data_IF_785377279473
#
_entry.id   IF_785377279473
#
_cell.length_a   1.000
_cell.length_b   1.000
_cell.length_c   1.000
_cell.angle_alpha   90.00
_cell.angle_beta   90.00
_cell.angle_gamma   90.00
#
_symmetry.space_group_name_H-M   'P 1'
#
loop_
_entity.id
_entity.type
_entity.pdbx_description
1 polymer ?
#
# COMPACT_ATOMS: atom_id res chain seq x y z
N UNK A 1 -3.58 -24.31 -0.81
CA UNK A 1 -3.47 -23.02 -0.44
C UNK A 1 -4.67 -21.83 0.06
N UNK A 2 -4.38 -21.29 1.25
CA UNK A 2 -5.60 -20.94 1.79
C UNK A 2 -5.67 -19.43 1.50
N UNK A 3 -6.83 -19.11 0.56
CA UNK A 3 -7.11 -17.67 0.33
C UNK A 3 -6.95 -16.97 1.44
N UNK A 4 -7.82 -17.04 2.86
CA UNK A 4 -8.07 -16.91 3.66
C UNK A 4 -6.29 -15.73 4.18
N UNK A 5 -5.12 -16.93 4.43
CA UNK A 5 -4.39 -16.42 4.82
C UNK A 5 -3.42 -15.56 3.56
N UNK A 6 -3.81 -15.50 2.11
CA UNK A 6 -3.01 -14.13 1.53
C UNK A 6 -3.74 -13.45 1.87
N UNK A 7 -5.18 -12.84 2.25
CA UNK A 7 -6.46 -11.58 2.24
C UNK A 7 -5.14 -11.42 3.44
N UNK A 8 -4.79 -11.87 4.40
CA UNK A 8 -4.36 -11.65 6.12
C UNK A 8 -2.57 -11.21 5.35
N UNK A 9 -1.64 -11.56 4.78
CA UNK A 9 -0.71 -11.13 4.67
C UNK A 9 -0.87 -9.71 3.83
N UNK A 10 -1.67 -9.81 3.01
CA UNK A 10 -1.93 -8.34 2.28
C UNK A 10 -2.50 -7.08 3.40
N UNK A 11 -3.02 -7.64 3.86
CA UNK A 11 -3.28 -6.60 5.32
C UNK A 11 -2.34 -6.11 5.77
N UNK A 12 -2.15 -7.62 6.40
CA UNK A 12 -0.05 -6.67 6.63
C UNK A 12 0.86 -5.98 6.39
N UNK A 13 0.73 -6.22 5.25
CA UNK A 13 1.77 -5.70 4.24
C UNK A 13 1.19 -4.36 4.07
N UNK A 14 -0.04 -3.69 3.90
CA UNK A 14 -0.53 -2.37 3.46
C UNK A 14 -0.36 -1.67 5.35
N UNK A 15 -0.81 -2.56 6.09
CA UNK A 15 -0.72 -1.27 7.43
C UNK A 15 0.60 -1.55 7.56
N UNK A 16 1.83 -2.19 7.48
CA UNK A 16 3.18 -1.74 7.16
C UNK A 16 3.50 -0.33 6.72
N UNK A 17 2.99 -0.50 5.54
CA UNK A 17 2.95 0.85 4.32
C UNK A 17 2.49 1.93 5.00
N UNK A 18 1.18 2.14 5.89
CA UNK A 18 0.61 2.72 6.51
C UNK A 18 1.37 3.58 7.09
N UNK A 19 1.79 2.64 8.32
CA UNK A 19 3.15 2.70 9.30
C UNK A 19 4.20 3.78 9.10
N UNK A 20 4.73 2.97 7.90
CA UNK A 20 6.23 4.47 6.78
C UNK A 20 5.61 5.24 6.80
N UNK A 21 4.42 5.11 5.83
CA UNK A 21 4.19 6.46 5.62
C UNK A 21 3.63 7.63 6.17
N UNK A 22 2.78 7.05 7.16
CA UNK A 22 2.83 7.64 8.64
C UNK A 22 4.13 8.39 9.30
N UNK A 23 4.95 8.02 9.78
CA UNK A 23 6.18 7.93 10.24
C UNK A 23 7.20 9.04 9.36
N UNK A 24 6.75 8.91 7.99
CA UNK A 24 7.63 10.02 6.66
C UNK A 24 6.43 10.96 6.79
N UNK A 25 5.51 11.04 6.75
CA UNK A 25 4.56 12.18 6.97
C UNK A 25 4.91 13.13 8.12
N UNK A 26 5.18 12.53 9.21
CA UNK A 26 5.51 13.17 10.54
C UNK A 26 7.00 13.74 10.61
N UNK A 27 7.74 12.75 10.03
CA UNK A 27 9.15 13.58 9.84
C UNK A 27 9.46 14.76 9.01
N UNK A 28 8.62 14.77 7.86
CA UNK A 28 8.57 15.90 6.76
C UNK A 28 7.82 17.05 7.36
N UNK A 29 7.10 16.94 8.08
CA UNK A 29 5.85 17.96 9.12
C UNK A 29 6.54 18.88 9.88
N UNK A 30 7.66 17.91 10.45
CA UNK A 30 8.26 18.08 11.78
C UNK A 30 9.60 19.13 10.67
N UNK A 31 10.37 18.66 10.11
CA UNK A 31 10.91 19.12 9.38
C UNK A 31 10.83 20.79 8.55
N UNK A 32 9.63 20.47 8.30
CA UNK A 32 8.71 21.88 7.85
C UNK A 32 8.95 22.66 8.83
N UNK A 33 8.50 22.73 10.16
CA UNK A 33 7.72 23.46 10.97
C UNK A 33 9.49 23.57 11.78
N UNK A 34 10.00 23.12 12.00
CA UNK A 34 10.86 23.64 13.36
C UNK A 34 12.66 23.14 12.98
N UNK A 35 12.87 23.15 10.95
CA UNK A 35 14.18 22.68 10.54
C UNK A 35 15.04 24.00 10.10
N UNK A 36 14.36 25.32 10.52
CA UNK A 36 14.94 26.46 9.87
C UNK A 36 14.60 27.42 11.22
N UNK A 37 15.66 28.17 11.49
CA UNK A 37 15.69 29.66 12.27
C UNK A 37 14.75 30.35 11.35
N UNK A 38 14.84 31.63 12.13
CA UNK A 38 13.85 32.47 11.48
C UNK A 38 14.27 33.41 10.26
N UNK A 39 15.82 33.67 10.47
CA UNK A 39 16.37 34.45 9.19
C UNK A 39 16.76 32.87 7.91
N UNK A 40 16.88 31.68 8.50
CA UNK A 40 17.14 30.66 7.57
C UNK A 40 15.56 30.23 6.84
N UNK A 41 14.54 30.78 7.58
CA UNK A 41 13.38 30.91 6.91
C UNK A 41 12.82 31.48 5.47
N UNK A 42 13.45 32.77 5.74
CA UNK A 42 13.32 33.86 5.00
C UNK A 42 13.79 33.13 3.52
N UNK A 43 15.53 32.61 3.63
CA UNK A 43 16.34 32.23 2.42
C UNK A 43 15.42 31.03 2.21
N UNK A 44 15.02 30.32 3.08
CA UNK A 44 14.51 28.92 2.52
C UNK A 44 13.43 28.21 2.82
N UNK A 45 12.84 29.40 2.29
CA UNK A 45 11.25 29.52 2.46
C UNK A 45 10.48 28.53 1.61
N UNK A 46 11.56 28.29 -0.05
CA UNK A 46 11.17 26.73 -0.76
C UNK A 46 11.23 25.80 -0.35
N UNK A 47 12.62 25.86 0.90
CA UNK A 47 12.65 24.15 1.01
C UNK A 47 11.47 23.85 2.42
N UNK A 48 11.10 24.77 2.80
CA UNK A 48 10.05 24.42 3.75
C UNK A 48 8.92 24.03 3.16
N UNK A 49 8.58 24.94 1.78
CA UNK A 49 7.14 24.29 0.82
C UNK A 49 7.01 22.91 0.40
N UNK A 50 8.85 22.51 0.05
CA UNK A 50 8.99 21.22 -0.43
C UNK A 50 8.89 20.31 0.80
N UNK A 51 9.28 20.54 1.68
CA UNK A 51 8.65 19.53 3.21
C UNK A 51 7.26 19.41 2.85
N UNK A 52 6.86 20.51 3.09
CA UNK A 52 5.08 20.68 3.19
C UNK A 52 4.27 19.78 2.30
N UNK A 53 4.64 19.87 0.60
CA UNK A 53 4.50 19.30 -0.24
C UNK A 53 4.99 17.68 -0.05
N UNK A 54 5.81 17.28 0.46
CA UNK A 54 6.26 15.71 1.05
C UNK A 54 5.40 15.02 2.03
N UNK A 55 5.00 16.65 2.98
CA UNK A 55 4.13 15.92 4.26
C UNK A 55 2.55 15.10 3.46
N UNK A 56 2.22 16.07 2.57
CA UNK A 56 0.66 16.52 1.99
C UNK A 56 0.76 14.95 0.86
N UNK A 57 1.77 14.79 0.21
CA UNK A 57 1.79 13.80 -1.00
C UNK A 57 1.99 11.97 0.27
N UNK A 58 2.54 12.26 1.41
CA UNK A 58 2.66 10.71 2.70
C UNK A 58 1.21 11.06 3.36
N UNK A 59 0.91 11.98 3.61
CA UNK A 59 -0.67 11.86 3.79
C UNK A 59 -1.72 11.29 2.70
N UNK A 60 -1.92 11.29 1.78
CA UNK A 60 -2.36 10.96 0.43
C UNK A 60 -2.34 9.29 0.21
N UNK A 61 -0.81 8.86 0.19
CA UNK A 61 -0.38 7.52 0.70
C UNK A 61 -0.84 6.93 1.63
N UNK A 62 -0.92 7.49 2.68
CA UNK A 62 -1.56 6.83 4.21
C UNK A 62 -3.37 6.75 3.90
N UNK A 63 -3.53 7.73 3.10
CA UNK A 63 -5.20 7.51 2.65
C UNK A 63 -5.56 6.54 2.24
N UNK A 64 -4.77 6.48 0.94
CA UNK A 64 -5.12 5.42 -0.11
C UNK A 64 -4.99 4.43 0.03
N UNK A 65 -3.92 3.90 1.07
CA UNK A 65 -3.69 2.64 2.11
C UNK A 65 -4.65 2.11 2.60
N UNK A 66 -5.43 3.29 3.77
CA UNK A 66 -6.57 2.87 4.38
C UNK A 66 -7.79 2.97 3.63
N UNK A 67 -7.78 3.21 2.62
CA UNK A 67 -8.98 2.42 1.98
C UNK A 67 -9.13 1.41 1.45
N UNK A 68 -7.95 0.98 0.90
CA UNK A 68 -7.35 -0.41 0.51
C UNK A 68 -7.67 -1.65 1.60
N UNK A 69 -6.87 -1.04 2.67
CA UNK A 69 -7.49 -1.88 4.06
C UNK A 69 -9.17 -2.38 4.34
N UNK A 70 -9.55 -0.78 3.97
CA UNK A 70 -11.43 -1.70 4.53
C UNK A 70 -11.98 -2.12 2.75
N UNK A 71 -11.37 -2.26 2.00
CA UNK A 71 -11.34 -3.12 0.71
C UNK A 71 -11.33 -4.51 1.06
N UNK A 72 -10.00 -4.63 1.46
CA UNK A 72 -9.70 -6.22 1.87
C UNK A 72 -10.33 -6.47 2.90
N UNK A 73 -10.50 -5.79 3.97
CA UNK A 73 -11.27 -6.03 5.22
C UNK A 73 -12.50 -7.08 5.25
N UNK A 74 -13.27 -6.33 4.10
CA UNK A 74 -14.77 -6.48 3.92
C UNK A 74 -14.60 -7.88 2.73
N UNK A 75 -13.40 -7.46 1.87
CA UNK A 75 -13.56 -9.05 0.94
C UNK A 75 -13.49 -10.38 1.48
N UNK A 76 -14.16 -11.42 1.15
CA UNK A 76 -14.28 -12.69 1.01
C UNK A 76 -14.59 -13.42 -0.30
N UNK A 77 -13.06 -13.74 -0.76
CA UNK A 77 -12.89 -14.61 -1.79
C UNK A 77 -13.61 -16.44 -1.42
N UNK A 78 -14.74 -16.32 -3.02
CA UNK A 78 -14.86 -17.99 -2.92
C UNK A 78 -13.84 -19.15 -2.64
N UNK A 79 -14.55 -19.67 -1.66
CA UNK A 79 -13.31 -20.70 -1.57
C UNK A 79 -13.04 -21.25 -3.15
N UNK A 80 -12.05 -22.43 -3.25
CA UNK A 80 -11.24 -23.19 -4.48
C UNK A 80 -12.59 -24.26 -4.75
N UNK A 81 -12.90 -23.87 -6.04
CA UNK A 81 -13.95 -24.75 -6.46
C UNK A 81 -13.13 -25.40 -7.78
N UNK A 82 -13.21 -27.27 -7.62
CA UNK A 82 -12.82 -28.33 -8.92
C UNK A 82 -13.91 -28.25 -9.74
N UNK A 83 -15.23 -28.10 -9.29
CA UNK A 83 -16.12 -28.09 -10.32
C UNK A 83 -16.55 -27.24 -11.65
N UNK A 84 -16.04 -25.56 -11.25
CA UNK A 84 -16.11 -25.08 -12.56
C UNK A 84 -15.10 -23.43 -12.10
N UNK A 85 -13.88 -23.89 -12.27
CA UNK A 85 -12.78 -23.00 -12.23
C UNK A 85 -12.88 -22.12 -13.28
N UNK A 86 -13.01 -20.55 -12.86
CA UNK A 86 -13.14 -19.61 -13.92
C UNK A 86 -12.30 -18.37 -12.86
N UNK A 87 -11.38 -18.11 -13.91
CA UNK A 87 -10.65 -16.70 -13.20
C UNK A 87 -11.80 -15.89 -12.96
N UNK A 88 -11.80 -15.17 -11.69
CA UNK A 88 -12.35 -14.19 -11.21
C UNK A 88 -11.89 -13.88 -9.85
N UNK A 89 -12.21 -12.38 -9.57
CA UNK A 89 -11.94 -11.34 -8.19
C UNK A 89 -11.65 -12.78 -6.98
N UNK A 90 -10.52 -12.80 -6.51
CA UNK A 90 -10.10 -14.02 -5.59
C UNK A 90 -10.10 -15.14 -6.04
N UNK A 91 -9.95 -15.43 -7.58
CA UNK A 91 -9.08 -16.84 -8.20
C UNK A 91 -7.80 -16.66 -7.83
N UNK A 92 -7.37 -18.17 -7.73
CA UNK A 92 -5.71 -18.24 -7.93
C UNK A 92 -5.24 -18.26 -8.92
N UNK A 93 -4.40 -18.43 -9.53
CA UNK A 93 -4.33 -18.72 -11.42
C UNK A 93 -2.44 -18.77 -11.48
N UNK A 94 -2.27 -19.76 -11.73
CA UNK A 94 -1.14 -20.46 -12.26
C UNK A 94 -0.54 -20.07 -13.98
N UNK A 95 0.34 -18.97 -14.18
CA UNK A 95 0.28 -18.85 -15.16
C UNK A 95 2.22 -19.39 -15.55
N UNK A 96 1.92 -20.22 -17.00
CA UNK A 96 3.27 -20.29 -17.27
C UNK A 96 3.70 -19.18 -18.45
N UNK A 97 5.11 -18.61 -18.38
CA UNK A 97 5.51 -18.57 -19.62
C UNK A 97 7.23 -18.97 -20.00
N UNK A 98 7.27 -19.82 -20.77
CA UNK A 98 8.22 -20.22 -21.32
C UNK A 98 8.57 -21.44 -19.91
N UNK A 99 10.00 -21.34 -19.52
CA UNK A 99 10.62 -22.22 -18.20
C UNK A 99 9.83 -21.49 -17.02
N UNK A 100 9.17 -20.24 -16.69
CA UNK A 100 8.99 -19.87 -15.45
C UNK A 100 7.63 -19.82 -15.14
N UNK A 101 7.24 -19.93 -14.15
CA UNK A 101 5.88 -20.68 -13.68
C UNK A 101 5.20 -19.56 -12.62
N UNK A 102 4.34 -18.60 -12.47
CA UNK A 102 3.84 -18.20 -11.33
C UNK A 102 2.78 -18.51 -10.91
N UNK A 103 2.64 -18.19 -9.78
CA UNK A 103 0.97 -18.28 -9.11
C UNK A 103 0.78 -16.82 -8.63
N UNK A 104 -0.36 -16.30 -9.47
CA UNK A 104 -1.30 -15.25 -9.08
C UNK A 104 -2.08 -15.25 -8.17
N UNK A 105 -2.79 -14.82 -7.09
CA UNK A 105 -3.72 -14.43 -6.37
C UNK A 105 -4.65 -12.74 -6.99
N UNK A 106 -5.80 -13.11 -7.49
CA UNK A 106 -6.44 -11.73 -7.86
C UNK A 106 -7.44 -11.68 -6.54
N UNK A 107 -6.92 -9.78 -6.42
CA UNK A 107 -7.08 -9.47 -4.91
C UNK A 107 -7.92 -8.22 -5.51
N UNK A 108 -8.51 -7.32 -4.77
CA UNK A 108 -9.11 -6.38 -5.39
C UNK A 108 -8.29 -5.07 -4.93
N UNK A 109 -7.16 -5.20 -4.77
CA UNK A 109 -5.94 -4.29 -4.24
C UNK A 109 -4.46 -4.77 -3.60
N UNK A 110 -3.52 -4.48 -3.89
CA UNK A 110 -2.70 -4.63 -3.83
C UNK A 110 -1.59 -5.10 -4.50
N UNK A 111 -1.84 -4.92 -6.17
CA UNK A 111 -1.38 -5.03 -7.27
C UNK A 111 0.24 -5.18 -7.18
N UNK A 112 1.15 -5.88 -7.79
CA UNK A 112 2.35 -6.28 -7.83
C UNK A 112 3.04 -6.44 -6.38
N UNK A 113 2.33 -6.76 -5.09
CA UNK A 113 2.53 -7.25 -3.91
C UNK A 113 3.38 -8.76 -4.15
N UNK A 114 4.44 -9.64 -3.50
CA UNK A 114 4.38 -10.65 -3.55
C UNK A 114 4.37 -11.18 -2.14
N UNK A 115 3.80 -12.34 -1.87
CA UNK A 115 3.33 -12.68 -0.27
C UNK A 115 4.36 -13.44 0.27
#
# INVERSE_FOLDING_TARGET
MDKQFMVEQLVSRIRSSVEVAKREQEAAALEARDGASADEKRADSRVALEFSSLAQAQGRRAGAALDELSILESFRPAPISETRPQVAMGAIIEVEDGDEGRTIFLAPVGAGLAL
#
